data_IF_320617273735
#
_entry.id   IF_320617273735
#
_cell.length_a   1.000
_cell.length_b   1.000
_cell.length_c   1.000
_cell.angle_alpha   90.00
_cell.angle_beta   90.00
_cell.angle_gamma   90.00
#
_symmetry.space_group_name_H-M   'P 1'
#
loop_
_entity.id
_entity.type
_entity.pdbx_description
1 polymer ?
#
# COMPACT_ATOMS: atom_id res chain seq x y z
N UNK A 1 -76.81 -16.18 -10.85
CA UNK A 1 -75.94 -15.45 -9.61
C UNK A 1 -75.37 -16.15 -8.44
N UNK A 2 -75.30 -17.80 -8.51
CA UNK A 2 -74.24 -18.36 -7.72
C UNK A 2 -73.10 -18.41 -8.29
N UNK A 3 -72.46 -18.70 -9.26
CA UNK A 3 -71.39 -18.90 -9.67
C UNK A 3 -70.31 -17.56 -9.91
N UNK A 4 -70.83 -16.77 -9.80
CA UNK A 4 -70.35 -15.12 -9.95
C UNK A 4 -70.06 -15.21 -8.51
N UNK A 5 -70.60 -15.06 -7.39
CA UNK A 5 -69.75 -15.40 -6.48
C UNK A 5 -68.83 -16.50 -5.72
N UNK A 6 -69.36 -17.47 -5.82
CA UNK A 6 -68.39 -18.49 -6.27
C UNK A 6 -66.71 -18.37 -7.01
N UNK A 7 -66.98 -18.03 -7.92
CA UNK A 7 -65.65 -17.20 -8.47
C UNK A 7 -65.01 -16.24 -7.84
N UNK A 8 -65.10 -15.15 -7.31
CA UNK A 8 -65.11 -13.92 -6.20
C UNK A 8 -64.50 -14.50 -5.10
N UNK A 9 -65.17 -15.94 -4.84
CA UNK A 9 -64.43 -16.24 -3.17
C UNK A 9 -63.43 -17.38 -3.63
N UNK A 10 -63.25 -18.22 -4.63
CA UNK A 10 -62.06 -18.90 -5.10
C UNK A 10 -61.10 -18.19 -5.59
N UNK A 11 -61.22 -17.11 -6.36
CA UNK A 11 -60.21 -15.90 -6.74
C UNK A 11 -59.56 -14.97 -5.44
N UNK A 12 -60.07 -14.48 -4.93
CA UNK A 12 -59.96 -13.43 -3.80
C UNK A 12 -59.87 -14.01 -2.68
N UNK A 13 -60.59 -15.07 -1.81
CA UNK A 13 -60.67 -15.24 -0.54
C UNK A 13 -59.04 -16.65 -0.60
N UNK A 14 -57.98 -15.92 -0.35
CA UNK A 14 -57.05 -16.65 0.26
C UNK A 14 -55.55 -16.31 -0.39
N UNK A 15 -55.94 -16.18 -1.85
CA UNK A 15 -54.48 -15.10 -2.82
C UNK A 15 -54.52 -14.31 -2.05
N UNK A 16 -54.04 -13.67 -1.02
CA UNK A 16 -53.22 -12.54 -0.33
C UNK A 16 -52.44 -11.80 -1.72
N UNK A 17 -52.67 -10.86 -1.66
CA UNK A 17 -52.37 -10.12 -2.86
C UNK A 17 -50.88 -10.18 -2.84
N UNK A 18 -50.49 -10.58 -4.37
CA UNK A 18 -49.52 -11.72 -4.87
C UNK A 18 -48.39 -10.18 -5.64
N UNK A 19 -48.26 -9.57 -4.22
CA UNK A 19 -47.74 -8.17 -4.80
C UNK A 19 -45.68 -8.57 -5.78
N UNK A 20 -45.97 -8.56 -6.60
CA UNK A 20 -44.89 -8.72 -7.51
C UNK A 20 -43.85 -8.38 -7.03
N UNK A 21 -42.40 -8.78 -6.90
CA UNK A 21 -41.59 -7.93 -6.02
C UNK A 21 -40.56 -7.09 -6.88
N UNK A 22 -41.49 -6.62 -8.51
CA UNK A 22 -41.33 -6.02 -9.08
C UNK A 22 -42.16 -4.36 -8.98
N UNK A 23 -42.79 -4.32 -7.81
CA UNK A 23 -43.93 -3.63 -8.03
C UNK A 23 -42.60 -2.05 -7.37
N UNK A 24 -43.39 -0.89 -7.95
CA UNK A 24 -42.46 -0.05 -7.43
C UNK A 24 -42.32 0.33 -5.91
N UNK A 25 -43.27 -0.35 -5.13
CA UNK A 25 -43.42 0.16 -3.63
C UNK A 25 -42.54 -0.78 -2.81
N UNK A 26 -42.41 -2.36 -3.56
CA UNK A 26 -41.45 -2.99 -2.66
C UNK A 26 -39.99 -2.84 -3.57
N UNK A 27 -39.46 -2.11 -4.64
CA UNK A 27 -38.46 -1.49 -4.89
C UNK A 27 -37.63 -0.61 -4.05
N UNK A 28 -38.91 0.61 -3.75
CA UNK A 28 -38.60 2.02 -2.96
C UNK A 28 -38.59 1.62 -1.38
N UNK A 29 -39.29 0.53 -0.93
CA UNK A 29 -38.69 -0.42 0.41
C UNK A 29 -37.39 -1.42 0.32
N UNK A 30 -36.90 -1.81 -0.51
CA UNK A 30 -35.94 -2.45 -0.45
C UNK A 30 -34.87 -1.66 -0.55
N UNK A 31 -34.83 -0.16 -1.27
CA UNK A 31 -33.68 0.47 -1.42
C UNK A 31 -33.95 1.87 -0.22
N UNK A 32 -34.67 1.99 0.52
CA UNK A 32 -34.60 2.63 1.87
C UNK A 32 -33.76 1.75 2.72
N UNK A 33 -34.45 0.50 2.64
CA UNK A 33 -33.95 -0.89 3.41
C UNK A 33 -32.50 -1.01 3.60
N UNK A 34 -31.87 -0.74 2.33
CA UNK A 34 -29.97 -0.93 1.96
C UNK A 34 -29.76 0.29 2.43
N UNK A 35 -30.36 1.59 2.33
CA UNK A 35 -30.08 2.57 2.86
C UNK A 35 -29.80 3.13 3.90
N UNK A 36 -30.33 2.03 5.16
CA UNK A 36 -30.37 2.21 6.67
C UNK A 36 -29.79 1.11 7.34
N UNK A 37 -29.42 -0.06 6.62
CA UNK A 37 -28.58 -1.39 6.31
C UNK A 37 -27.09 -0.83 6.92
N UNK A 38 -26.94 -1.07 8.38
CA UNK A 38 -25.41 -0.57 8.76
C UNK A 38 -24.32 -1.63 8.02
N UNK A 39 -24.80 -2.66 7.86
CA UNK A 39 -24.07 -3.78 7.29
C UNK A 39 -23.26 -3.45 6.11
N UNK A 40 -24.33 -3.06 4.94
CA UNK A 40 -23.86 -2.32 3.87
C UNK A 40 -23.13 -0.51 3.87
N UNK A 41 -23.43 -0.40 5.39
CA UNK A 41 -22.49 0.88 5.41
C UNK A 41 -20.96 0.55 6.01
N UNK A 42 -20.63 -0.75 6.48
CA UNK A 42 -19.57 -1.45 6.99
C UNK A 42 -18.62 -2.04 5.77
N UNK A 43 -19.22 -2.29 5.05
CA UNK A 43 -18.82 -3.36 4.15
C UNK A 43 -17.45 -2.89 3.52
N UNK A 44 -17.78 -1.68 2.97
CA UNK A 44 -16.20 -1.39 2.07
C UNK A 44 -15.18 -0.94 3.59
N UNK A 45 -15.17 -0.46 4.55
CA UNK A 45 -14.41 -0.62 5.66
C UNK A 45 -13.96 -2.05 6.35
N UNK A 46 -14.78 -2.77 6.19
CA UNK A 46 -14.46 -4.44 6.27
C UNK A 46 -14.06 -4.96 5.03
N UNK A 47 -13.92 -4.62 4.11
CA UNK A 47 -13.32 -5.42 2.31
C UNK A 47 -11.84 -4.57 2.56
N UNK A 48 -12.37 -3.63 2.35
CA UNK A 48 -10.77 -2.68 1.66
C UNK A 48 -10.17 -2.35 2.67
N UNK A 49 -10.52 -2.08 3.88
CA UNK A 49 -9.26 -1.75 4.89
C UNK A 49 -8.87 -3.02 6.21
N UNK A 50 -9.99 -3.38 6.32
CA UNK A 50 -9.47 -4.68 7.23
C UNK A 50 -9.24 -6.32 6.05
N UNK A 51 -10.15 -6.31 5.00
CA UNK A 51 -10.20 -7.31 4.60
C UNK A 51 -8.34 -7.95 3.94
N UNK A 52 -8.35 -6.10 3.24
CA UNK A 52 -6.67 -5.71 2.53
C UNK A 52 -5.46 -6.00 3.55
N UNK A 53 -6.03 -5.87 4.86
CA UNK A 53 -4.78 -5.67 5.98
C UNK A 53 -3.91 -3.91 5.57
N UNK A 54 -3.33 -3.62 7.00
CA UNK A 54 -2.50 -2.93 6.12
C UNK A 54 -1.24 -2.69 4.89
N UNK A 55 -1.73 -2.28 4.08
CA UNK A 55 -0.80 -2.17 2.52
C UNK A 55 0.06 -1.20 2.92
N UNK A 56 1.34 -1.42 3.02
CA UNK A 56 2.42 -0.41 3.91
C UNK A 56 2.88 -0.27 2.32
N UNK A 57 2.71 0.39 1.26
CA UNK A 57 2.89 1.29 0.01
C UNK A 57 4.92 0.67 0.12
N UNK A 58 5.64 0.54 -1.10
CA UNK A 58 6.92 0.25 -1.07
C UNK A 58 7.61 1.74 -0.67
N UNK A 59 7.40 2.75 -0.69
CA UNK A 59 8.18 3.99 -1.03
C UNK A 59 7.46 4.63 0.84
N UNK A 60 7.36 3.72 2.01
CA UNK A 60 7.25 4.53 3.13
C UNK A 60 8.39 4.66 3.71
N UNK A 61 8.46 5.72 4.53
CA UNK A 61 9.96 6.50 4.96
C UNK A 61 10.51 4.92 5.53
N UNK A 62 10.16 4.32 6.27
CA UNK A 62 10.09 3.21 7.48
C UNK A 62 10.52 1.82 6.37
N UNK A 63 10.56 1.69 5.22
CA UNK A 63 10.93 0.89 4.51
C UNK A 63 11.61 1.35 3.93
N UNK A 64 12.22 2.46 3.02
CA UNK A 64 13.18 2.84 2.70
C UNK A 64 14.48 2.96 3.78
N UNK A 65 14.22 2.98 5.13
CA UNK A 65 15.18 3.39 6.21
C UNK A 65 15.42 1.72 6.09
N UNK A 66 15.10 0.87 6.35
CA UNK A 66 14.83 -0.47 6.55
C UNK A 66 16.11 -1.44 5.54
N UNK A 67 15.21 -0.89 4.33
CA UNK A 67 16.26 -1.31 2.93
C UNK A 67 17.61 -0.57 2.71
N UNK A 68 17.79 0.52 3.04
CA UNK A 68 19.32 1.00 2.93
C UNK A 68 20.29 0.50 3.86
N UNK A 69 19.21 -0.05 5.69
CA UNK A 69 20.24 -0.52 6.77
C UNK A 69 20.93 -1.83 6.10
N UNK A 70 19.26 -2.59 5.17
CA UNK A 70 20.11 -3.62 4.89
C UNK A 70 21.29 -3.59 3.95
N UNK A 71 21.13 -2.97 2.78
CA UNK A 71 22.12 -2.56 1.90
C UNK A 71 23.68 -2.52 2.64
N UNK A 72 23.55 -1.65 3.49
CA UNK A 72 24.87 -0.83 4.46
C UNK A 72 25.30 -2.84 5.29
N UNK A 73 24.39 -3.11 5.55
CA UNK A 73 24.62 -4.45 6.58
C UNK A 73 25.23 -5.88 5.58
N UNK A 74 24.92 -5.44 3.90
CA UNK A 74 25.34 -6.71 3.17
C UNK A 74 26.51 -6.58 3.00
N UNK A 75 27.37 -7.66 3.33
CA UNK A 75 28.95 -8.57 3.17
C UNK A 75 28.72 -8.29 1.46
N UNK A 76 28.21 -9.05 0.63
CA UNK A 76 28.37 -8.76 -0.76
C UNK A 76 28.07 -7.38 -1.47
N UNK A 77 27.53 -6.59 -1.33
CA UNK A 77 27.61 -4.99 -1.53
C UNK A 77 28.87 -4.37 -0.97
N UNK A 78 29.07 -4.35 0.65
CA UNK A 78 30.67 -4.20 1.18
C UNK A 78 31.51 -4.22 0.18
N UNK A 79 32.03 -5.68 -0.12
CA UNK A 79 33.33 -6.65 -1.13
C UNK A 79 33.03 -5.90 -2.49
N UNK A 80 31.81 -5.97 -3.14
CA UNK A 80 31.81 -5.47 -4.67
C UNK A 80 31.84 -4.17 -4.63
N UNK A 81 31.61 -3.34 -3.64
CA UNK A 81 32.13 -2.24 -3.52
C UNK A 81 33.59 -1.50 -3.28
N UNK A 82 34.19 -2.70 -2.19
CA UNK A 82 35.58 -2.55 -1.86
C UNK A 82 36.54 -2.62 -3.38
N UNK A 83 36.05 -3.91 -4.55
CA UNK A 83 36.55 -4.36 -5.31
C UNK A 83 36.60 -3.13 -6.34
N UNK A 84 35.32 -2.88 -6.39
CA UNK A 84 35.00 -0.86 -7.74
C UNK A 84 36.35 0.03 -6.98
N UNK A 85 36.06 0.25 -6.27
CA UNK A 85 37.28 0.93 -5.26
C UNK A 85 38.85 0.52 -5.44
N UNK A 86 38.83 -0.41 -5.34
CA UNK A 86 40.50 -0.82 -5.78
C UNK A 86 41.15 -0.80 -7.24
N UNK A 87 40.57 -0.44 -8.24
CA UNK A 87 40.96 0.10 -9.39
C UNK A 87 41.27 1.78 -9.45
N UNK A 88 40.63 2.67 -8.47
CA UNK A 88 40.92 4.12 -7.87
C UNK A 88 41.46 4.32 -6.71
N UNK A 89 42.67 3.30 -6.55
CA UNK A 89 43.67 3.34 -5.61
C UNK A 89 45.13 3.89 -6.02
N UNK A 90 45.13 4.80 -5.91
CA UNK A 90 46.69 5.47 -6.24
C UNK A 90 47.00 5.55 -5.15
N UNK A 91 48.92 5.50 -4.98
CA UNK A 91 49.18 5.96 -4.43
C UNK A 91 49.74 7.20 -3.94
N UNK A 92 49.72 7.50 -2.83
CA UNK A 92 49.60 9.21 -2.55
C UNK A 92 51.15 8.85 -2.76
N UNK A 93 51.45 9.96 -4.12
CA UNK A 93 53.22 10.46 -4.60
C UNK A 93 53.70 11.16 -3.55
N UNK A 94 53.35 12.44 -3.21
CA UNK A 94 53.67 13.41 -2.03
C UNK A 94 52.61 13.29 -0.61
N UNK A 95 53.67 12.65 0.44
CA UNK A 95 52.82 12.49 1.49
C UNK A 95 53.12 13.95 2.16
N UNK A 96 52.72 14.34 2.96
CA UNK A 96 52.71 15.75 3.59
C UNK A 96 54.08 15.84 4.52
N UNK A 97 54.18 14.49 4.50
CA UNK A 97 55.75 14.35 5.44
C UNK A 97 56.97 14.98 4.21
N UNK A 98 56.91 14.27 2.99
CA UNK A 98 57.76 14.69 2.17
C UNK A 98 57.03 15.68 1.68
N UNK A 99 56.71 17.16 1.32
CA UNK A 99 56.55 18.37 1.21
C UNK A 99 57.03 18.72 2.53
N UNK A 100 56.91 18.14 3.77
CA UNK A 100 57.76 19.26 4.75
C UNK A 100 59.04 19.47 4.43
N UNK A 101 59.58 17.97 4.24
CA UNK A 101 61.21 17.80 4.42
C UNK A 101 61.93 18.72 2.91
N UNK A 102 60.48 18.74 1.77
CA UNK A 102 60.99 19.24 0.24
C UNK A 102 60.86 20.92 0.84
N UNK A 103 60.21 21.62 1.42
CA UNK A 103 59.79 22.98 2.18
C UNK A 103 61.20 23.35 3.13
N UNK A 104 61.74 22.23 4.06
CA UNK A 104 62.79 22.39 4.91
C UNK A 104 64.15 22.62 4.22
N UNK A 105 64.51 21.50 3.09
CA UNK A 105 65.51 21.54 2.22
C UNK A 105 65.70 22.71 1.50
N UNK A 106 64.39 23.19 0.97
CA UNK A 106 64.35 24.64 0.19
C UNK A 106 64.89 25.66 0.98
N UNK A 107 64.41 26.04 2.59
CA UNK A 107 64.65 27.39 3.42
C UNK A 107 66.06 26.92 3.96
N UNK A 108 66.49 25.81 3.85
CA UNK A 108 68.13 25.45 4.14
C UNK A 108 69.30 25.71 3.16
N UNK A 109 68.30 25.36 1.64
CA UNK A 109 69.83 25.58 0.34
C UNK A 109 69.54 27.05 -0.26
N UNK A 110 68.76 28.12 0.44
CA UNK A 110 68.05 29.13 -0.03
C UNK A 110 69.35 29.94 1.19
N UNK A 111 70.10 30.06 2.00
CA UNK A 111 71.16 30.55 2.95
C UNK A 111 72.42 29.85 2.64
#
# INVERSE_FOLDING_TARGET
>A
QKEYKKDLENEIKGKGMEVSMDTLEIQRAKKASEIVSQKEYKKDLETEIIGRGMQVGPYTPEIQRVKRASEIASQKMYKGEAEKMLCNYSAVLDTPEMERIKSTQKNISSV
#
